data_IF_276248992073
#
_entry.id   IF_276248992073
#
_cell.length_a   1.000
_cell.length_b   1.000
_cell.length_c   1.000
_cell.angle_alpha   90.00
_cell.angle_beta   90.00
_cell.angle_gamma   90.00
#
_symmetry.space_group_name_H-M   'P 1'
#
loop_
_entity.id
_entity.type
_entity.pdbx_description
1 polymer ?
#
# COMPACT_ATOMS: atom_id res chain seq x y z
N UNK A 1 46.83 -33.96 17.49
CA UNK A 1 46.23 -32.61 18.44
C UNK A 1 45.30 -31.89 17.91
N UNK A 2 43.72 -32.00 17.83
CA UNK A 2 43.04 -31.04 17.26
C UNK A 2 42.28 -29.79 18.49
N UNK A 3 42.93 -28.56 18.64
CA UNK A 3 42.44 -28.02 19.50
C UNK A 3 40.92 -27.34 19.05
N UNK A 4 39.79 -27.80 19.93
CA UNK A 4 38.20 -27.06 19.15
C UNK A 4 38.44 -25.49 19.90
N UNK A 5 38.67 -24.63 18.47
CA UNK A 5 38.04 -23.62 18.36
C UNK A 5 36.70 -22.99 18.90
N UNK A 6 37.04 -22.72 20.19
CA UNK A 6 36.18 -21.97 21.09
C UNK A 6 35.20 -20.47 20.33
N UNK A 7 34.73 -21.12 19.54
CA UNK A 7 34.18 -19.33 19.05
C UNK A 7 32.90 -18.83 19.61
N UNK A 8 33.58 -17.88 20.70
CA UNK A 8 32.77 -16.98 21.51
C UNK A 8 31.85 -16.43 20.63
N UNK A 9 30.93 -16.48 20.01
CA UNK A 9 30.15 -15.55 19.45
C UNK A 9 29.33 -14.58 20.74
N UNK A 10 29.76 -13.34 20.42
CA UNK A 10 29.38 -12.24 21.31
C UNK A 10 28.41 -11.97 21.42
N UNK A 11 27.93 -12.20 22.19
CA UNK A 11 26.21 -11.71 22.36
C UNK A 11 25.91 -10.50 22.19
N UNK A 12 25.31 -9.71 21.32
CA UNK A 12 25.23 -8.21 20.96
C UNK A 12 24.14 -7.94 22.28
N UNK A 13 24.77 -6.68 22.82
CA UNK A 13 24.35 -6.22 24.02
C UNK A 13 22.52 -5.71 23.44
N UNK A 14 21.60 -5.79 24.49
CA UNK A 14 20.52 -5.33 24.62
C UNK A 14 20.06 -3.88 23.74
N UNK A 15 20.68 -3.16 23.97
CA UNK A 15 20.98 -1.70 23.59
C UNK A 15 20.78 -1.98 21.69
N UNK A 16 21.59 -2.46 21.18
CA UNK A 16 22.56 -3.08 20.17
C UNK A 16 21.05 -3.70 19.34
N UNK A 17 20.57 -4.27 19.70
CA UNK A 17 19.29 -5.56 19.20
C UNK A 17 17.68 -4.42 19.64
N UNK A 18 18.24 -3.64 20.46
CA UNK A 18 16.36 -2.59 20.77
C UNK A 18 16.99 -1.41 19.37
N UNK A 19 18.24 -0.93 19.04
CA UNK A 19 18.31 -0.04 17.65
C UNK A 19 18.21 -0.58 16.31
N UNK A 20 18.31 -1.97 16.03
CA UNK A 20 18.37 -3.01 15.14
C UNK A 20 16.79 -2.77 14.84
N UNK A 21 15.69 -3.50 15.89
CA UNK A 21 14.48 -3.34 15.71
C UNK A 21 13.64 -1.94 15.28
N UNK A 22 14.57 -0.91 16.03
CA UNK A 22 13.75 -0.17 15.66
C UNK A 22 13.76 0.65 13.72
N UNK A 23 15.34 0.20 13.08
CA UNK A 23 15.52 0.60 12.30
C UNK A 23 14.72 -0.04 10.97
N UNK A 24 14.34 -1.66 11.51
CA UNK A 24 13.61 -2.49 11.06
C UNK A 24 12.28 -1.78 10.94
N UNK A 25 11.76 -1.33 12.09
CA UNK A 25 10.40 -0.79 11.72
C UNK A 25 10.61 0.35 10.77
N UNK A 26 11.44 1.33 10.75
CA UNK A 26 11.19 2.64 10.14
C UNK A 26 10.93 1.96 8.88
N UNK A 27 12.05 0.99 8.26
CA UNK A 27 12.26 0.58 7.06
C UNK A 27 10.82 0.18 6.66
N UNK A 28 10.44 -0.47 7.14
CA UNK A 28 8.97 -1.71 7.41
C UNK A 28 7.62 -0.11 6.93
N UNK A 29 7.61 1.08 7.70
CA UNK A 29 6.88 2.02 7.84
C UNK A 29 6.87 2.32 6.35
N UNK A 30 8.13 2.78 5.96
CA UNK A 30 8.84 3.67 4.44
C UNK A 30 8.14 2.61 3.21
N UNK A 31 7.94 1.44 3.38
CA UNK A 31 7.97 0.44 2.17
C UNK A 31 6.26 0.37 2.15
N UNK A 32 5.81 0.71 3.59
CA UNK A 32 3.96 0.73 3.78
C UNK A 32 3.75 2.06 3.07
N UNK A 33 4.37 2.93 3.08
CA UNK A 33 3.98 3.90 2.65
C UNK A 33 4.24 4.14 1.39
N UNK A 34 5.32 3.50 0.95
CA UNK A 34 5.69 3.58 -0.86
C UNK A 34 4.26 3.11 -1.42
N UNK A 35 4.11 1.61 -0.96
CA UNK A 35 2.87 0.57 -1.40
C UNK A 35 1.55 1.55 -1.34
N UNK A 36 1.13 2.72 -0.60
CA UNK A 36 0.04 3.49 -0.65
C UNK A 36 -0.02 4.09 -1.93
N UNK A 37 1.28 5.23 -2.06
CA UNK A 37 1.33 5.90 -3.31
C UNK A 37 1.61 5.19 -4.55
N UNK A 38 1.79 4.33 -4.54
CA UNK A 38 1.82 3.37 -5.51
C UNK A 38 0.38 3.03 -5.73
N UNK A 39 -0.26 2.35 -4.76
CA UNK A 39 -2.05 2.16 -5.36
C UNK A 39 -2.73 3.70 -5.24
N UNK A 40 -2.56 4.76 -5.09
CA UNK A 40 -2.93 5.76 -5.20
C UNK A 40 -2.90 6.65 -6.45
N UNK A 41 -1.80 6.21 -6.64
CA UNK A 41 -1.57 7.20 -8.20
C UNK A 41 -1.90 6.15 -9.51
N UNK A 42 -2.55 5.23 -9.19
CA UNK A 42 -3.29 4.10 -9.77
C UNK A 42 -4.47 4.32 -9.81
N UNK A 43 -4.88 4.55 -8.73
CA UNK A 43 -6.41 5.21 -8.89
C UNK A 43 -6.66 6.12 -9.19
N UNK A 44 -5.73 6.83 -8.99
CA UNK A 44 -5.65 8.55 -10.19
C UNK A 44 -5.62 8.24 -10.91
N UNK A 45 -4.84 7.86 -11.67
CA UNK A 45 -4.89 7.23 -13.55
C UNK A 45 -5.71 7.00 -13.84
N UNK A 46 -6.37 5.61 -13.12
CA UNK A 46 -7.83 5.11 -13.31
C UNK A 46 -8.77 6.58 -13.15
N UNK A 47 -8.91 7.23 -12.20
CA UNK A 47 -10.02 8.25 -12.55
C UNK A 47 -9.78 9.19 -13.66
N UNK A 48 -8.74 9.88 -13.95
CA UNK A 48 -8.51 10.84 -14.91
C UNK A 48 -8.90 10.08 -16.18
N UNK A 49 -8.49 8.90 -16.25
CA UNK A 49 -9.18 8.06 -17.91
C UNK A 49 -10.48 8.37 -18.02
N UNK A 50 -11.43 7.93 -16.87
CA UNK A 50 -12.65 7.97 -16.27
C UNK A 50 -13.00 8.97 -16.97
N UNK A 51 -12.66 10.00 -16.05
CA UNK A 51 -13.34 11.76 -16.84
C UNK A 51 -13.10 11.80 -17.61
N UNK A 52 -11.97 11.80 -18.54
CA UNK A 52 -11.66 12.06 -19.80
C UNK A 52 -12.53 11.41 -21.08
N UNK A 53 -13.16 9.95 -20.83
CA UNK A 53 -13.89 9.62 -21.64
C UNK A 53 -15.63 10.19 -21.21
N UNK A 54 -15.74 10.12 -19.97
CA UNK A 54 -16.77 10.94 -19.78
C UNK A 54 -17.46 12.23 -20.29
N UNK A 55 -16.18 13.10 -20.02
CA UNK A 55 -16.08 14.02 -21.06
C UNK A 55 -15.92 14.36 -22.29
N UNK A 56 -15.48 13.69 -23.14
CA UNK A 56 -14.99 13.56 -24.38
C UNK A 56 -16.90 13.00 -24.98
N UNK A 57 -17.33 12.38 -24.03
CA UNK A 57 -19.22 11.52 -24.55
C UNK A 57 -19.90 12.82 -24.47
N UNK A 58 -19.71 13.68 -23.11
CA UNK A 58 -20.27 15.19 -22.98
C UNK A 58 -20.31 15.70 -24.16
N UNK A 59 -18.94 16.01 -24.62
CA UNK A 59 -19.08 17.20 -26.22
C UNK A 59 -19.36 16.59 -26.90
N UNK A 60 -19.57 15.08 -27.66
CA UNK A 60 -20.31 15.08 -28.29
C UNK A 60 -21.51 15.07 -28.62
N UNK A 61 -22.23 14.93 -30.31
CA UNK A 61 -22.90 15.51 -30.56
C UNK A 61 -23.85 14.38 -30.77
N UNK A 62 -25.50 14.61 -30.40
CA UNK A 62 -26.43 12.81 -30.07
C UNK A 62 -26.50 12.54 -31.05
N UNK A 63 -26.28 12.95 -32.42
CA UNK A 63 -25.80 11.78 -33.55
C UNK A 63 -24.29 10.57 -33.83
N UNK A 64 -23.60 11.65 -32.97
CA UNK A 64 -22.41 10.70 -32.26
C UNK A 64 -22.02 9.93 -31.54
N UNK A 65 -23.51 10.12 -30.46
CA UNK A 65 -23.47 9.56 -29.55
C UNK A 65 -24.20 8.33 -29.72
N UNK A 66 -25.30 8.31 -30.08
CA UNK A 66 -26.52 7.08 -30.68
C UNK A 66 -25.16 5.85 -31.63
N UNK A 67 -24.24 6.42 -31.80
CA UNK A 67 -23.49 5.42 -32.64
C UNK A 67 -22.65 4.85 -32.01
N UNK A 68 -22.18 5.20 -30.89
CA UNK A 68 -20.31 5.04 -29.91
C UNK A 68 -20.74 4.00 -29.40
N UNK A 69 -22.04 3.18 -29.12
CA UNK A 69 -21.77 2.08 -28.50
C UNK A 69 -21.73 2.18 -27.26
N UNK A 70 -22.42 2.77 -25.75
CA UNK A 70 -21.88 3.41 -24.84
C UNK A 70 -21.95 2.26 -24.08
N UNK A 71 -20.68 1.53 -23.17
CA UNK A 71 -20.77 0.28 -22.35
C UNK A 71 -21.81 0.48 -21.67
N UNK A 72 -22.42 -0.50 -21.37
CA UNK A 72 -23.36 -1.14 -20.48
C UNK A 72 -23.39 -1.03 -19.04
N UNK A 73 -24.00 0.03 -18.33
CA UNK A 73 -23.30 0.96 -16.66
C UNK A 73 -22.94 -0.06 -15.76
N UNK A 74 -23.29 -1.57 -15.81
CA UNK A 74 -22.83 -2.63 -14.95
C UNK A 74 -21.53 -2.85 -15.16
N UNK A 75 -21.01 -2.98 -16.23
CA UNK A 75 -19.24 -3.38 -16.51
C UNK A 75 -18.33 -2.20 -16.11
N UNK A 76 -18.81 -0.63 -16.05
CA UNK A 76 -18.67 -0.06 -15.50
C UNK A 76 -18.30 -0.07 -14.09
N UNK A 77 -19.62 0.19 -12.86
CA UNK A 77 -19.55 -0.41 -11.89
C UNK A 77 -18.43 -1.42 -11.46
N UNK A 78 -18.61 -2.45 -12.11
CA UNK A 78 -17.50 -3.47 -11.80
C UNK A 78 -15.81 -3.18 -12.04
N UNK A 79 -15.76 -2.62 -12.73
CA UNK A 79 -14.36 -1.60 -13.32
C UNK A 79 -14.14 -0.90 -12.06
N UNK A 80 -14.85 0.07 -11.56
CA UNK A 80 -14.95 0.71 -10.68
C UNK A 80 -14.67 0.37 -8.79
N UNK A 81 -15.56 -0.80 -8.93
CA UNK A 81 -15.06 -2.02 -8.00
C UNK A 81 -13.75 -2.01 -7.97
N UNK A 82 -12.97 -2.73 -9.16
CA UNK A 82 -11.86 -3.34 -8.99
C UNK A 82 -10.15 -2.09 -8.75
N UNK A 83 -10.78 -1.21 -9.88
CA UNK A 83 -9.38 -0.10 -9.61
C UNK A 83 -9.81 1.18 -8.75
N UNK A 84 -11.10 0.76 -7.82
CA UNK A 84 -10.73 2.81 -7.19
C UNK A 84 -11.51 1.59 -5.68
N UNK A 85 -12.50 1.07 -5.32
CA UNK A 85 -12.85 0.21 -4.62
C UNK A 85 -12.10 -0.32 -3.83
N UNK A 86 -11.24 -1.88 -4.36
CA UNK A 86 -10.81 -2.99 -3.29
C UNK A 86 -9.66 -1.91 -3.43
N UNK A 87 -8.22 -1.56 -4.19
CA UNK A 87 -7.47 -0.77 -3.88
C UNK A 87 -7.78 0.04 -3.05
N UNK A 88 -8.71 1.63 -2.38
CA UNK A 88 -8.58 2.00 -1.27
C UNK A 88 -8.78 1.29 0.18
N UNK A 89 -9.60 0.07 -0.29
CA UNK A 89 -9.77 -0.42 1.35
C UNK A 89 -8.33 -0.73 1.59
N UNK A 90 -7.64 -1.50 0.67
CA UNK A 90 -6.08 -1.89 0.72
C UNK A 90 -5.50 -0.46 1.41
N UNK A 91 -5.02 0.52 0.73
CA UNK A 91 -4.55 1.48 1.43
C UNK A 91 -5.37 2.02 2.92
N UNK A 92 -6.58 1.65 3.03
CA UNK A 92 -7.09 2.06 4.85
C UNK A 92 -6.72 1.00 5.48
N UNK A 93 -6.23 -0.74 4.95
CA UNK A 93 -5.59 -1.66 5.69
C UNK A 93 -4.03 -1.54 6.30
N UNK A 94 -3.46 -0.66 4.99
CA UNK A 94 -2.07 -0.46 4.89
C UNK A 94 -1.82 1.05 6.02
N UNK A 95 -2.59 2.15 5.72
CA UNK A 95 -2.48 3.13 6.75
C UNK A 95 -2.57 2.48 8.50
N UNK A 96 -3.51 1.65 8.74
CA UNK A 96 -3.97 1.02 9.76
C UNK A 96 -2.47 0.16 10.42
N UNK A 97 -2.03 0.11 9.62
CA UNK A 97 -0.69 -1.35 9.68
C UNK A 97 0.22 -0.12 9.92
N UNK A 98 0.77 1.10 9.40
CA UNK A 98 1.41 2.21 9.67
C UNK A 98 1.37 2.62 10.90
N UNK A 99 0.36 3.19 11.23
CA UNK A 99 -0.13 3.22 12.65
C UNK A 99 0.22 2.85 13.68
N UNK A 100 -0.28 1.18 13.86
CA UNK A 100 0.48 0.54 14.44
C UNK A 100 1.26 -0.03 14.76
N UNK A 101 2.50 0.28 13.57
CA UNK A 101 4.04 0.11 13.54
C UNK A 101 4.74 1.63 14.33
N UNK A 102 4.26 2.85 14.20
CA UNK A 102 4.57 3.95 14.23
C UNK A 102 4.34 4.04 16.23
N UNK A 103 3.38 3.26 16.51
CA UNK A 103 2.82 3.18 17.90
C UNK A 103 3.72 2.10 18.93
N UNK A 104 4.64 1.10 18.30
CA UNK A 104 4.89 0.49 18.54
C UNK A 104 6.90 1.20 18.70
N UNK A 105 7.24 1.89 17.67
CA UNK A 105 8.22 2.68 17.77
C UNK A 105 8.13 3.77 19.09
N UNK A 106 7.04 4.54 19.11
CA UNK A 106 6.51 5.53 20.51
C UNK A 106 6.44 4.71 21.82
N UNK A 107 6.60 3.54 21.66
CA UNK A 107 6.34 2.92 23.07
C UNK A 107 5.32 2.59 23.44
N UNK A 108 4.26 3.09 22.82
CA UNK A 108 2.88 3.01 23.10
C UNK A 108 2.29 1.67 23.25
N UNK A 109 2.59 0.71 22.36
CA UNK A 109 2.16 -0.62 22.10
C UNK A 109 3.55 -1.44 21.82
N UNK A 110 3.14 -2.73 23.16
CA UNK A 110 4.56 -3.65 23.63
C UNK A 110 4.36 -4.50 21.57
N UNK A 111 5.47 -4.48 21.68
CA UNK A 111 6.49 -4.82 20.02
C UNK A 111 5.97 -6.41 20.37
N UNK A 112 4.85 -6.80 20.05
CA UNK A 112 4.40 -7.68 19.39
C UNK A 112 4.17 -8.73 17.95
N UNK A 113 5.34 -9.20 17.52
CA UNK A 113 5.80 -10.10 16.15
C UNK A 113 4.77 -10.86 16.65
N UNK A 114 3.92 -11.02 15.62
CA UNK A 114 3.23 -12.38 15.43
C UNK A 114 3.68 -13.24 14.33
N UNK A 115 4.16 -13.88 14.64
CA UNK A 115 4.94 -14.97 13.75
C UNK A 115 4.07 -15.27 12.57
#
# INVERSE_FOLDING_TARGET
MNEPVSSTVATPSSKRKNAEVFSFLESLIEKKEAEIGEIEQMVDRYERRVQREEQAYRTMSPLRRMLTGRKPDHHLAVEYIHYVKKPKERVRLLREEVERLQAMIEGTLPVTLSE
#
